data_IF_382771190194
#
_entry.id   IF_382771190194
#
_cell.length_a   1.000
_cell.length_b   1.000
_cell.length_c   1.000
_cell.angle_alpha   90.00
_cell.angle_beta   90.00
_cell.angle_gamma   90.00
#
_symmetry.space_group_name_H-M   'P 1'
#
loop_
_entity.id
_entity.type
_entity.pdbx_description
1 polymer ?
#
# COMPACT_ATOMS: atom_id res chain seq x y z
N UNK A 1 -22.86 0.40 0.33
CA UNK A 1 -21.56 1.47 0.40
C UNK A 1 -22.03 2.82 -0.01
N UNK A 2 -22.29 3.97 0.12
CA UNK A 2 -22.83 5.35 -0.86
C UNK A 2 -21.65 5.81 -1.39
N UNK A 3 -22.18 6.39 -2.45
CA UNK A 3 -20.72 6.92 -3.20
C UNK A 3 -20.00 7.86 -2.75
N UNK A 4 -21.01 9.04 -2.16
CA UNK A 4 -20.39 10.23 -1.11
C UNK A 4 -19.41 9.65 0.30
N UNK A 5 -19.23 8.52 0.71
CA UNK A 5 -18.30 8.66 1.52
C UNK A 5 -17.37 7.89 0.87
N UNK A 6 -17.20 7.21 0.30
CA UNK A 6 -15.83 7.00 -0.88
C UNK A 6 -15.54 7.94 -1.59
N UNK A 7 -16.17 8.75 -1.73
CA UNK A 7 -15.58 10.57 -2.82
C UNK A 7 -14.95 10.97 -1.17
N UNK A 8 -15.46 11.22 -0.33
CA UNK A 8 -15.06 11.95 0.88
C UNK A 8 -13.47 11.11 1.13
N UNK A 9 -13.30 10.05 1.23
CA UNK A 9 -12.41 8.94 1.65
C UNK A 9 -11.18 9.62 0.57
N UNK A 10 -11.70 9.48 -0.78
CA UNK A 10 -10.52 9.55 -1.64
C UNK A 10 -9.96 10.87 -1.21
N UNK A 11 -10.48 11.98 -1.45
CA UNK A 11 -10.32 13.43 -1.23
C UNK A 11 -9.48 13.46 0.24
N UNK A 12 -9.70 12.85 1.45
CA UNK A 12 -8.56 12.81 2.52
C UNK A 12 -7.63 11.83 2.35
N UNK A 13 -7.81 10.70 1.39
CA UNK A 13 -6.63 9.91 0.97
C UNK A 13 -5.47 10.47 0.18
N UNK A 14 -5.74 10.96 -1.10
CA UNK A 14 -4.48 11.30 -1.80
C UNK A 14 -3.90 12.28 -1.65
N UNK A 15 -4.28 13.49 -0.80
CA UNK A 15 -3.70 14.72 -0.56
C UNK A 15 -2.61 13.77 0.69
N UNK A 16 -2.77 12.92 1.61
CA UNK A 16 -2.25 12.75 2.65
C UNK A 16 -1.13 11.89 1.82
N UNK A 17 -1.42 11.20 0.75
CA UNK A 17 -0.47 10.12 0.31
C UNK A 17 0.64 10.90 -0.49
N UNK A 18 0.20 12.16 -1.15
CA UNK A 18 1.14 13.27 -1.42
C UNK A 18 2.23 14.03 -0.55
N UNK A 19 1.40 13.96 -0.02
CA UNK A 19 2.17 14.85 1.51
C UNK A 19 3.24 13.90 2.33
N UNK A 20 2.54 12.48 1.98
CA UNK A 20 3.82 11.42 2.47
C UNK A 20 5.06 10.91 1.69
N UNK A 21 4.68 11.21 0.25
CA UNK A 21 5.67 10.94 -0.64
C UNK A 21 6.61 12.12 -0.48
N UNK A 22 5.95 13.55 -0.66
CA UNK A 22 6.82 14.69 -0.60
C UNK A 22 7.44 14.62 0.25
N UNK A 23 7.34 14.25 1.68
CA UNK A 23 7.98 14.37 3.11
C UNK A 23 9.08 13.57 2.77
N UNK A 24 8.75 12.05 2.10
CA UNK A 24 9.78 11.09 1.57
C UNK A 24 11.16 11.72 1.02
N UNK A 25 10.73 12.30 -0.40
CA UNK A 25 11.28 12.36 -1.11
C UNK A 25 12.26 13.95 -0.74
N UNK A 26 11.44 14.68 -0.01
CA UNK A 26 12.35 16.28 0.31
C UNK A 26 13.33 15.89 1.86
N UNK A 27 13.13 15.28 2.68
CA UNK A 27 13.56 15.33 3.98
C UNK A 27 14.16 14.32 4.37
N UNK A 28 14.63 13.47 3.15
CA UNK A 28 15.39 11.84 3.63
C UNK A 28 16.55 12.09 3.28
N UNK A 29 17.02 13.28 1.80
CA UNK A 29 18.29 13.53 1.80
C UNK A 29 18.29 15.04 2.49
N UNK A 30 18.21 15.39 3.33
CA UNK A 30 18.16 16.59 4.08
C UNK A 30 18.83 15.92 5.80
N UNK A 31 18.16 14.71 6.30
CA UNK A 31 18.37 14.27 7.51
C UNK A 31 20.09 13.85 8.06
N UNK A 32 20.68 13.69 7.18
CA UNK A 32 21.97 13.20 7.56
C UNK A 32 22.30 14.68 7.39
N UNK A 33 22.50 15.80 7.07
CA UNK A 33 22.78 17.15 7.13
C UNK A 33 22.75 17.82 8.73
N UNK A 34 21.45 17.27 9.37
CA UNK A 34 21.00 17.48 10.93
C UNK A 34 21.66 17.25 11.72
N UNK A 35 22.25 18.60 12.15
CA UNK A 35 23.43 18.06 13.22
C UNK A 35 22.53 17.66 14.71
N UNK A 36 21.32 18.62 15.07
CA UNK A 36 20.59 18.79 16.30
C UNK A 36 19.85 17.72 15.89
N UNK A 37 20.35 16.69 17.12
CA UNK A 37 19.41 14.97 17.14
C UNK A 37 17.73 15.48 17.41
N UNK A 38 17.31 16.06 18.02
CA UNK A 38 16.14 16.57 19.09
C UNK A 38 14.90 16.87 17.59
N UNK A 39 15.62 18.08 16.56
CA UNK A 39 15.43 18.04 14.91
C UNK A 39 15.43 16.88 13.87
N UNK A 40 16.45 16.15 14.60
CA UNK A 40 16.48 14.64 13.19
C UNK A 40 15.62 14.12 13.94
N UNK A 41 15.16 13.94 15.07
CA UNK A 41 13.56 12.56 15.29
C UNK A 41 12.59 13.65 14.79
N UNK A 42 12.70 14.93 15.13
CA UNK A 42 11.38 15.12 14.80
C UNK A 42 11.15 15.23 13.37
N UNK A 43 11.97 15.26 12.53
CA UNK A 43 12.01 15.19 10.96
C UNK A 43 12.07 13.47 10.39
N UNK A 44 12.54 12.78 11.30
CA UNK A 44 12.66 11.55 10.84
C UNK A 44 11.02 10.89 11.04
N UNK A 45 10.15 11.44 12.29
CA UNK A 45 8.70 10.82 12.44
C UNK A 45 7.46 11.87 11.75
N UNK A 46 8.32 12.73 10.72
CA UNK A 46 7.32 13.86 10.26
C UNK A 46 6.35 12.61 9.18
N UNK A 47 7.31 11.44 8.29
CA UNK A 47 6.12 10.52 7.68
C UNK A 47 4.91 9.70 7.70
N UNK A 48 5.03 9.71 9.99
CA UNK A 48 3.38 9.19 10.04
C UNK A 48 2.80 10.35 10.07
N UNK A 49 2.93 11.63 10.18
CA UNK A 49 1.46 12.20 10.24
C UNK A 49 0.43 11.88 8.94
N UNK A 50 0.65 12.33 7.77
CA UNK A 50 -0.08 11.78 6.75
C UNK A 50 -0.64 10.67 6.73
N UNK A 51 0.51 9.15 7.18
CA UNK A 51 -0.32 8.12 7.84
C UNK A 51 -1.21 8.00 8.53
N UNK A 52 -1.11 8.57 9.54
CA UNK A 52 -2.63 8.74 10.40
C UNK A 52 -3.42 9.41 10.27
N UNK A 53 -3.57 10.32 9.34
CA UNK A 53 -4.51 10.59 8.25
C UNK A 53 -4.89 9.55 7.21
N UNK A 54 -4.57 9.40 6.81
CA UNK A 54 -5.01 8.03 6.13
C UNK A 54 -5.43 7.03 6.76
N UNK A 55 -5.57 6.81 8.38
CA UNK A 55 -5.60 5.84 9.10
C UNK A 55 -7.16 6.56 9.74
N UNK A 56 -7.37 8.08 9.95
CA UNK A 56 -8.34 8.30 10.55
C UNK A 56 -9.30 8.76 9.21
N UNK A 57 -9.11 8.89 8.11
CA UNK A 57 -9.95 8.42 6.73
C UNK A 57 -10.49 7.42 6.70
N UNK A 58 -9.69 5.84 6.75
CA UNK A 58 -10.11 4.84 6.74
C UNK A 58 -10.84 4.43 7.81
N UNK A 59 -10.85 4.37 9.35
CA UNK A 59 -11.66 4.81 10.13
C UNK A 59 -12.99 5.27 10.03
N UNK A 60 -12.66 6.27 9.69
CA UNK A 60 -14.71 6.83 9.10
C UNK A 60 -15.55 6.13 8.07
N UNK A 61 -14.27 5.70 6.93
CA UNK A 61 -14.60 5.15 5.86
C UNK A 61 -15.05 3.91 6.35
N UNK A 62 -15.08 2.61 7.43
CA UNK A 62 -15.74 1.56 8.16
C UNK A 62 -16.79 1.99 8.69
N UNK A 63 -16.82 2.93 9.70
CA UNK A 63 -17.19 3.22 10.74
C UNK A 63 -18.97 3.50 9.64
N UNK A 64 -19.27 4.56 8.70
CA UNK A 64 -19.96 4.98 7.49
C UNK A 64 -20.20 3.70 6.76
N UNK A 65 -19.57 2.62 6.71
CA UNK A 65 -20.47 1.25 6.33
C UNK A 65 -21.43 0.39 7.13
N UNK A 66 -22.37 -0.26 5.78
CA UNK A 66 -23.07 -1.37 6.14
C UNK A 66 -22.34 -2.27 7.19
N UNK A 67 -23.41 -2.95 7.86
CA UNK A 67 -22.65 -3.79 8.88
C UNK A 67 -22.04 -5.35 8.33
N UNK A 68 -22.63 -5.48 6.92
CA UNK A 68 -21.69 -6.66 6.16
C UNK A 68 -19.69 -6.00 5.73
N UNK A 69 -20.59 -4.60 5.20
CA UNK A 69 -18.94 -4.18 4.81
C UNK A 69 -18.09 -4.23 6.09
N UNK A 70 -18.32 -3.82 7.23
CA UNK A 70 -17.80 -3.78 8.30
C UNK A 70 -17.18 -4.98 8.76
N UNK A 71 -18.03 -5.76 8.53
CA UNK A 71 -17.38 -7.32 9.02
C UNK A 71 -16.46 -7.85 8.11
N UNK A 72 -16.52 -7.66 6.87
CA UNK A 72 -15.92 -7.68 5.20
C UNK A 72 -14.04 -6.65 5.92
N UNK A 73 -14.15 -5.62 6.23
CA UNK A 73 -13.32 -4.90 6.85
C UNK A 73 -12.78 -5.42 8.22
N UNK A 74 -13.20 -6.15 9.10
CA UNK A 74 -13.00 -6.79 10.26
C UNK A 74 -12.12 -7.82 9.64
N UNK A 75 -12.38 -8.92 8.65
CA UNK A 75 -11.70 -10.28 8.55
C UNK A 75 -10.70 -10.18 7.52
N UNK A 76 -10.70 -9.08 6.78
CA UNK A 76 -9.36 -8.43 6.07
C UNK A 76 -8.26 -7.90 7.25
N UNK A 77 -8.75 -7.06 8.05
CA UNK A 77 -8.02 -6.70 8.84
C UNK A 77 -7.31 -8.37 10.08
N UNK A 78 -7.93 -9.17 10.45
CA UNK A 78 -7.90 -10.31 11.37
C UNK A 78 -6.75 -11.02 10.05
N UNK A 79 -7.05 -11.13 8.94
CA UNK A 79 -6.22 -12.09 8.03
C UNK A 79 -4.87 -11.24 7.86
N UNK A 80 -4.95 -9.98 7.76
CA UNK A 80 -3.72 -9.65 7.30
C UNK A 80 -2.82 -9.15 8.98
N UNK A 81 -3.76 -9.01 9.87
CA UNK A 81 -2.59 -8.96 11.62
C UNK A 81 -2.40 -10.36 11.76
N UNK A 82 -3.37 -11.69 11.68
CA UNK A 82 -2.57 -13.06 11.35
C UNK A 82 -1.41 -13.34 10.53
N UNK A 83 -1.16 -12.81 9.83
CA UNK A 83 -0.15 -13.14 8.55
C UNK A 83 1.03 -12.43 9.16
N UNK A 84 1.13 -11.02 9.22
CA UNK A 84 1.88 -10.01 9.46
C UNK A 84 2.30 -10.55 10.77
N UNK A 85 2.04 -10.45 11.79
CA UNK A 85 2.78 -11.14 13.07
C UNK A 85 3.16 -12.32 13.35
N UNK A 86 2.49 -13.37 12.03
CA UNK A 86 3.16 -14.33 12.56
C UNK A 86 4.46 -14.23 11.43
N UNK A 87 4.67 -13.42 10.45
CA UNK A 87 5.82 -13.38 9.81
C UNK A 87 6.79 -12.87 10.89
N UNK A 88 6.44 -11.49 11.64
CA UNK A 88 7.21 -11.06 11.98
C UNK A 88 7.84 -12.02 13.17
N UNK A 89 7.33 -12.72 13.71
CA UNK A 89 7.40 -13.60 14.81
C UNK A 89 8.47 -14.90 14.83
N UNK A 90 8.42 -14.91 13.42
CA UNK A 90 9.04 -16.15 12.72
C UNK A 90 10.83 -15.26 12.26
N UNK A 91 10.43 -14.25 11.38
CA UNK A 91 11.45 -13.60 11.04
C UNK A 91 12.11 -13.00 12.50
N UNK A 92 11.64 -12.76 13.85
CA UNK A 92 12.01 -12.31 15.20
C UNK A 92 13.22 -14.04 15.65
N UNK A 93 12.77 -14.93 15.25
CA UNK A 93 13.01 -16.16 15.83
C UNK A 93 14.77 -16.36 14.91
N UNK A 94 14.36 -16.08 13.55
CA UNK A 94 15.56 -16.43 12.77
C UNK A 94 16.56 -15.41 13.04
N UNK A 95 16.08 -14.28 13.24
CA UNK A 95 17.24 -13.06 13.82
C UNK A 95 17.96 -13.55 15.34
N UNK A 96 17.37 -13.56 16.02
CA UNK A 96 17.98 -14.70 17.60
C UNK A 96 18.62 -15.44 17.26
N UNK A 97 18.27 -16.22 16.58
CA UNK A 97 19.03 -17.59 16.34
C UNK A 97 20.22 -17.25 14.97
N UNK A 98 20.88 -16.18 15.14
CA UNK A 98 21.69 -15.73 14.46
C UNK A 98 21.57 -16.18 12.61
N UNK A 99 20.89 -16.83 11.86
CA UNK A 99 20.46 -17.25 10.82
C UNK A 99 20.21 -16.11 9.92
N UNK A 100 19.13 -15.15 10.09
CA UNK A 100 19.52 -13.89 9.04
C UNK A 100 19.61 -12.35 10.44
N UNK A 101 20.22 -11.53 9.40
CA UNK A 101 20.58 -10.33 10.35
C UNK A 101 19.61 -9.53 9.29
N UNK A 102 18.76 -8.77 10.63
CA UNK A 102 17.66 -7.82 10.21
C UNK A 102 17.96 -6.73 10.85
N UNK A 103 17.87 -5.62 9.76
CA UNK A 103 17.98 -3.99 10.66
C UNK A 103 16.63 -3.06 10.42
N UNK A 104 17.01 -2.48 10.85
CA UNK A 104 15.36 -1.73 10.93
C UNK A 104 14.75 -1.00 9.43
N UNK A 105 15.29 -0.98 8.41
CA UNK A 105 14.46 -1.15 7.76
C UNK A 105 13.43 -2.52 7.29
N UNK A 106 12.99 -3.34 8.08
CA UNK A 106 12.36 -4.29 8.03
C UNK A 106 10.96 -3.61 8.50
N UNK A 107 11.46 -2.85 9.75
CA UNK A 107 10.32 -2.04 10.00
C UNK A 107 9.23 -1.53 9.07
N UNK A 108 9.93 -0.78 8.12
CA UNK A 108 9.27 -0.03 6.57
C UNK A 108 8.44 -0.65 6.13
N UNK A 109 8.65 -1.76 6.44
CA UNK A 109 7.85 -3.18 5.06
C UNK A 109 6.70 -3.56 5.86
N UNK A 110 6.58 -3.54 6.96
CA UNK A 110 5.75 -4.15 7.91
C UNK A 110 4.32 -3.16 7.42
N UNK A 111 4.14 -2.17 7.33
CA UNK A 111 3.10 -1.53 6.96
C UNK A 111 2.51 -1.88 6.00
N UNK A 112 3.61 -1.60 4.51
CA UNK A 112 3.09 -2.42 3.28
C UNK A 112 2.12 -3.77 3.04
N UNK A 113 3.12 -4.60 4.06
CA UNK A 113 2.96 -5.89 3.72
C UNK A 113 1.54 -6.25 4.47
N UNK A 114 1.03 -5.05 5.81
CA UNK A 114 -0.63 -5.49 6.14
C UNK A 114 -1.28 -4.91 5.15
N UNK A 115 -1.00 -3.76 4.36
CA UNK A 115 -1.77 -3.37 2.99
C UNK A 115 -2.03 -4.18 2.19
N UNK A 116 -1.13 -5.00 1.82
CA UNK A 116 -1.42 -5.82 0.79
C UNK A 116 -2.22 -7.12 1.66
N UNK A 117 -1.84 -7.46 2.27
CA UNK A 117 -2.45 -8.86 2.74
C UNK A 117 -3.90 -8.55 3.17
N UNK A 118 -4.09 -7.49 3.77
CA UNK A 118 -5.79 -6.75 4.08
C UNK A 118 -6.26 -6.71 3.13
N UNK A 119 -5.71 -6.43 1.56
CA UNK A 119 -6.80 -6.49 0.60
C UNK A 119 -6.93 -7.58 -0.01
N UNK A 120 -5.79 -8.08 -0.03
CA UNK A 120 -6.15 -9.60 -0.51
C UNK A 120 -7.35 -10.40 0.83
N UNK A 121 -7.08 -10.52 2.05
CA UNK A 121 -7.91 -10.63 2.92
C UNK A 121 -9.02 -9.92 2.77
N UNK A 122 -9.69 -9.19 2.65
CA UNK A 122 -10.80 -8.39 1.97
C UNK A 122 -11.39 -8.76 1.30
N UNK A 123 -11.07 -8.84 -0.17
CA UNK A 123 -11.57 -9.52 -1.39
C UNK A 123 -11.58 -11.12 -1.43
N UNK A 124 -11.08 -11.68 -0.38
CA UNK A 124 -11.56 -12.71 -0.56
C UNK A 124 -12.89 -12.96 0.36
N UNK A 125 -12.84 -12.18 1.40
CA UNK A 125 -13.90 -12.58 2.39
C UNK A 125 -15.21 -11.26 1.65
N UNK A 126 -15.30 -10.51 0.68
CA UNK A 126 -16.41 -10.26 0.14
C UNK A 126 -16.87 -11.17 -1.24
N UNK A 127 -15.91 -11.50 -1.80
CA UNK A 127 -16.32 -13.28 -2.78
C UNK A 127 -17.16 -14.05 -1.75
N UNK A 128 -16.78 -14.55 -0.57
CA UNK A 128 -17.49 -15.14 0.00
C UNK A 128 -18.54 -14.65 0.83
N UNK A 129 -19.27 -13.73 0.83
CA UNK A 129 -20.48 -13.20 1.23
C UNK A 129 -21.06 -12.95 0.15
N UNK A 130 -20.85 -13.37 -1.03
CA UNK A 130 -21.95 -12.28 -2.39
C UNK A 130 -22.14 -11.07 -2.67
N UNK A 131 -21.51 -10.32 -2.57
CA UNK A 131 -20.48 -8.80 -2.14
C UNK A 131 -19.94 -8.93 -3.60
N UNK A 132 -20.77 -8.56 -4.57
CA UNK A 132 -20.49 -8.35 -6.10
C UNK A 132 -19.56 -7.24 -5.72
N UNK A 133 -17.97 -7.90 -6.47
CA UNK A 133 -16.84 -6.89 -6.52
C UNK A 133 -17.49 -5.47 -7.15
N UNK A 134 -17.93 -5.08 -6.47
CA UNK A 134 -18.39 -3.67 -7.15
C UNK A 134 -16.77 -2.25 -7.17
N UNK A 135 -16.13 -2.49 -5.89
CA UNK A 135 -15.23 -1.21 -5.54
C UNK A 135 -14.07 -1.92 -6.57
N UNK A 136 -13.76 -3.00 -6.67
CA UNK A 136 -12.62 -3.58 -7.49
C UNK A 136 -13.19 -3.95 -8.79
N UNK A 137 -14.48 -4.10 -9.45
CA UNK A 137 -14.66 -3.73 -10.49
C UNK A 137 -15.32 -2.31 -11.40
N UNK A 138 -15.67 -2.19 -10.28
CA UNK A 138 -16.44 -0.34 -10.94
C UNK A 138 -15.05 0.63 -11.27
N UNK A 139 -13.99 0.17 -10.06
CA UNK A 139 -12.83 1.37 -10.20
C UNK A 139 -11.45 0.56 -10.89
N UNK A 140 -11.33 -0.31 -11.40
CA UNK A 140 -10.48 -1.27 -12.31
C UNK A 140 -9.77 -0.56 -13.45
N UNK A 141 -10.59 0.50 -13.87
CA UNK A 141 -9.64 1.27 -14.81
C UNK A 141 -8.97 2.62 -13.68
N UNK A 142 -9.69 3.19 -13.11
CA UNK A 142 -8.77 4.03 -12.04
C UNK A 142 -7.85 3.83 -11.56
N UNK A 143 -7.91 1.84 -10.68
CA UNK A 143 -6.64 1.58 -9.82
C UNK A 143 -5.62 1.01 -11.11
N UNK A 144 -5.81 0.48 -12.25
CA UNK A 144 -5.04 0.43 -13.23
C UNK A 144 -4.21 2.15 -13.20
N UNK A 145 -4.34 2.34 -13.59
CA UNK A 145 -3.78 4.33 -13.50
C UNK A 145 -3.25 4.61 -12.37
N UNK A 146 -3.74 4.38 -11.18
CA UNK A 146 -3.54 4.76 -9.47
C UNK A 146 -2.15 3.73 -9.24
N UNK A 147 -1.99 2.36 -9.61
CA UNK A 147 -0.90 1.97 -9.90
C UNK A 147 -0.02 1.84 -10.68
N UNK A 148 -0.17 2.04 -11.67
CA UNK A 148 0.78 2.82 -12.29
C UNK A 148 1.71 3.68 -12.58
N UNK A 149 0.48 5.02 -11.92
CA UNK A 149 0.81 6.25 -10.95
C UNK A 149 1.91 6.59 -9.82
N UNK A 150 1.47 4.81 -9.11
CA UNK A 150 2.47 4.79 -8.12
C UNK A 150 3.53 4.18 -8.19
N UNK A 151 3.66 2.78 -9.71
CA UNK A 151 4.96 2.75 -10.07
C UNK A 151 5.48 3.47 -10.62
N UNK A 152 4.83 4.49 -11.43
CA UNK A 152 5.87 5.78 -12.46
C UNK A 152 6.19 6.45 -11.42
N UNK A 153 5.77 7.06 -9.85
CA UNK A 153 5.98 7.60 -9.20
C UNK A 153 7.34 6.65 -8.61
N UNK A 154 7.78 5.28 -7.88
CA UNK A 154 8.28 4.72 -7.52
C UNK A 154 9.65 5.03 -8.28
N UNK A 155 9.19 4.76 -9.90
CA UNK A 155 10.41 4.48 -10.71
C UNK A 155 10.80 6.40 -11.52
N UNK A 156 10.47 7.14 -10.83
CA UNK A 156 10.49 8.98 -11.23
C UNK A 156 11.23 8.80 -10.35
N UNK A 157 10.44 8.24 -8.58
CA UNK A 157 11.97 8.87 -7.59
C UNK A 157 13.43 7.70 -7.10
N UNK A 158 13.43 6.88 -8.03
CA UNK A 158 14.55 5.95 -7.60
C UNK A 158 15.43 6.45 -8.83
N UNK A 159 14.71 7.38 -10.25
CA UNK A 159 15.46 7.87 -11.17
C UNK A 159 16.27 9.12 -10.73
N UNK A 160 15.59 9.71 -9.64
CA UNK A 160 15.83 10.97 -9.15
C UNK A 160 16.65 10.91 -8.02
N UNK A 161 16.32 9.82 -7.61
CA UNK A 161 17.60 9.25 -6.10
C UNK A 161 18.85 8.54 -6.82
N UNK A 162 19.03 8.15 -7.58
CA UNK A 162 20.19 7.33 -8.32
C UNK A 162 21.64 8.24 -7.79
N UNK A 163 21.71 9.20 -7.77
CA UNK A 163 23.01 10.18 -6.96
C UNK A 163 23.18 9.54 -5.11
N UNK A 164 22.66 9.59 -4.98
CA UNK A 164 22.16 9.48 -2.97
C UNK A 164 21.93 7.90 -2.64
N UNK A 165 21.40 7.15 -3.14
CA UNK A 165 21.19 5.59 -2.68
C UNK A 165 22.60 4.41 -2.57
N UNK A 166 22.46 3.64 -1.58
CA UNK A 166 23.06 2.63 -2.06
C UNK A 166 22.85 1.49 -2.84
N UNK A 167 23.60 0.67 -3.64
CA UNK A 167 23.51 -0.02 -4.29
C UNK A 167 22.30 -1.43 -3.52
N UNK A 168 21.95 -1.42 -2.68
CA UNK A 168 21.16 -2.55 -2.08
C UNK A 168 19.87 -2.03 -2.09
N UNK A 169 19.61 -0.20 -1.67
CA UNK A 169 18.63 0.20 -1.75
C UNK A 169 17.81 0.32 -3.09
N UNK A 170 18.75 0.69 -4.26
CA UNK A 170 18.15 0.60 -5.18
C UNK A 170 17.87 -0.24 -6.22
N UNK A 171 18.28 -1.42 -5.58
CA UNK A 171 17.98 -3.13 -6.41
C UNK A 171 16.55 -3.35 -5.78
N UNK A 172 16.54 -2.85 -4.35
CA UNK A 172 15.17 -3.08 -3.78
C UNK A 172 14.23 -2.38 -4.46
N UNK A 173 14.27 -1.08 -4.77
CA UNK A 173 13.52 -0.33 -5.32
C UNK A 173 12.67 -0.50 -6.55
N UNK A 174 13.80 -0.93 -7.23
CA UNK A 174 13.67 -1.16 -9.00
C UNK A 174 13.45 -2.54 -9.21
N UNK A 175 13.24 -3.65 -7.52
CA UNK A 175 12.67 -4.71 -7.72
C UNK A 175 11.26 -4.41 -7.41
N UNK A 176 11.09 -3.75 -6.45
CA UNK A 176 9.33 -3.17 -5.94
C UNK A 176 8.60 -2.54 -7.34
N UNK A 177 9.61 -1.63 -7.86
CA UNK A 177 8.91 -1.17 -9.04
C UNK A 177 8.16 -2.05 -10.45
N UNK A 178 9.45 -2.94 -10.56
CA UNK A 178 8.71 -3.81 -11.89
C UNK A 178 8.13 -5.08 -10.92
N UNK A 179 7.82 -5.33 -9.91
CA UNK A 179 6.96 -6.60 -9.46
C UNK A 179 5.28 -5.60 -9.22
N UNK A 180 5.11 -4.24 -8.79
CA UNK A 180 4.07 -3.28 -9.12
C UNK A 180 3.64 -3.28 -10.70
N UNK A 181 4.84 -2.77 -11.48
CA UNK A 181 4.52 -2.99 -12.78
C UNK A 181 3.84 -3.89 -13.27
N UNK A 182 4.31 -5.36 -13.46
CA UNK A 182 3.73 -6.29 -13.70
C UNK A 182 2.96 -6.85 -12.81
N UNK A 183 2.30 -6.67 -12.06
CA UNK A 183 0.78 -6.65 -11.51
C UNK A 183 -0.27 -5.63 -11.99
N UNK A 184 0.08 -4.47 -12.07
CA UNK A 184 -0.67 -4.08 -13.03
C UNK A 184 -1.08 -4.09 -14.16
N UNK A 185 0.12 -4.71 -14.91
CA UNK A 185 0.11 -5.06 -16.40
C UNK A 185 -0.68 -6.88 -16.21
N UNK A 186 -0.11 -7.48 -15.20
CA UNK A 186 -1.36 -8.55 -15.07
C UNK A 186 -3.05 -8.29 -14.87
N UNK A 187 -3.11 -7.18 -13.82
CA UNK A 187 -4.48 -6.90 -14.14
C UNK A 187 -5.08 -6.23 -15.16
N UNK A 188 -4.04 -5.62 -16.24
CA UNK A 188 -5.00 -5.22 -17.17
C UNK A 188 -4.81 -6.24 -18.27
N UNK A 189 -4.10 -7.50 -18.36
CA UNK A 189 -4.63 -8.27 -19.23
C UNK A 189 -6.09 -9.37 -18.64
N UNK A 190 -5.80 -9.48 -17.51
CA UNK A 190 -7.18 -9.96 -17.15
C UNK A 190 -8.15 -9.26 -17.35
N UNK A 191 -8.32 -7.93 -17.43
CA UNK A 191 -9.26 -7.02 -17.35
C UNK A 191 -9.87 -7.08 -19.41
N UNK A 192 -8.92 -7.36 -19.56
CA UNK A 192 -9.06 -6.85 -21.44
C UNK A 192 -9.30 -8.47 -22.08
N UNK A 193 -8.93 -9.77 -21.36
CA UNK A 193 -9.62 -11.03 -21.43
C UNK A 193 -11.07 -11.21 -21.18
N UNK A 194 -11.09 -10.73 -19.96
CA UNK A 194 -12.94 -10.37 -19.36
C UNK A 194 -13.40 -10.06 -20.51
N UNK A 195 -13.28 -8.62 -20.76
CA UNK A 195 -13.91 -7.86 -21.96
C UNK A 195 -14.50 -8.67 -23.45
N UNK A 196 -12.99 -9.24 -23.70
CA UNK A 196 -13.26 -10.34 -24.48
C UNK A 196 -14.01 -11.39 -24.88
N UNK A 197 -14.26 -11.92 -23.43
CA UNK A 197 -15.33 -13.05 -22.95
C UNK A 197 -16.58 -12.42 -23.28
N UNK A 198 -17.34 -11.21 -22.83
CA UNK A 198 -18.29 -11.14 -22.11
C UNK A 198 -18.55 -10.11 -23.76
N UNK A 199 -17.89 -9.83 -24.94
CA UNK A 199 -18.66 -9.70 -26.24
C UNK A 199 -18.39 -10.82 -27.22
N UNK A 200 -18.06 -12.14 -26.91
CA UNK A 200 -18.47 -13.63 -27.39
C UNK A 200 -19.38 -14.15 -27.21
N UNK A 201 -20.24 -14.01 -26.00
CA UNK A 201 -21.50 -14.18 -25.13
C UNK A 201 -22.79 -13.54 -25.49
N UNK A 202 -22.43 -12.42 -26.11
CA UNK A 202 -23.68 -11.85 -26.93
C UNK A 202 -23.74 -11.32 -28.34
N UNK A 203 -22.49 -12.32 -29.07
CA UNK A 203 -23.06 -12.87 -30.81
C UNK A 203 -22.92 -14.32 -30.86
#
# INVERSE_FOLDING_TARGET
MSRQIYRRYQREFWPAMLAYIAIMFLLWPLLPRVHNELLKIALALLPVLPVLFVVRAMVRLVLGSDELEQRIHLIGLAIAATVVSTLSLAGGFLAAAGVVKLDGTILIWVWPTLVVVYTAGRGWASRRYGGASDVLCDNSVALYWRVLLVALAIAALTALGRHQLSDHQLGMLCGMSSALAAWGLVLAILHWRRRQRGDREAS
#
